data_IF_990169817322
#
_entry.id   IF_990169817322
#
_cell.length_a   1.000
_cell.length_b   1.000
_cell.length_c   1.000
_cell.angle_alpha   90.00
_cell.angle_beta   90.00
_cell.angle_gamma   90.00
#
_symmetry.space_group_name_H-M   'P 1'
#
loop_
_entity.id
_entity.type
_entity.pdbx_description
1 polymer ?
#
# COMPACT_ATOMS: atom_id res chain seq x y z
N UNK A 1 -4.14 5.95 -4.83
CA UNK A 1 -3.85 5.67 -6.31
C UNK A 1 -2.69 5.50 -6.99
N UNK A 2 -1.79 5.04 -7.43
CA UNK A 2 -0.53 5.38 -7.86
C UNK A 2 -0.44 5.44 -9.42
N UNK A 3 0.06 6.27 -9.79
CA UNK A 3 0.38 6.60 -11.53
C UNK A 3 1.26 5.60 -12.11
N UNK A 4 1.03 4.86 -13.09
CA UNK A 4 1.91 4.07 -14.14
C UNK A 4 2.53 4.41 -14.55
N UNK A 5 2.51 5.84 -14.65
CA UNK A 5 3.31 6.81 -15.49
C UNK A 5 4.44 7.60 -14.89
N UNK A 6 4.74 7.24 -13.78
CA UNK A 6 5.31 8.38 -12.89
C UNK A 6 7.04 8.56 -13.21
N UNK A 7 7.42 9.84 -13.33
CA UNK A 7 9.05 9.32 -13.68
C UNK A 7 10.16 9.42 -12.64
N UNK A 8 9.20 8.86 -11.47
CA UNK A 8 10.40 9.25 -10.56
C UNK A 8 10.29 7.45 -10.48
N UNK A 9 8.83 6.67 -9.99
CA UNK A 9 9.51 4.94 -9.43
C UNK A 9 8.52 4.70 -10.83
N UNK A 10 8.61 4.91 -11.72
CA UNK A 10 8.02 4.22 -13.09
C UNK A 10 7.06 3.44 -12.97
N UNK A 11 6.11 3.42 -11.84
CA UNK A 11 4.78 3.00 -12.36
C UNK A 11 5.12 1.95 -10.58
N UNK A 12 6.10 1.85 -10.15
CA UNK A 12 6.27 0.64 -9.21
C UNK A 12 5.27 1.91 -7.94
N UNK A 13 5.56 2.89 -7.97
CA UNK A 13 4.67 3.44 -6.82
C UNK A 13 5.73 3.17 -5.20
N UNK A 14 7.02 2.92 -5.46
CA UNK A 14 7.98 2.72 -4.20
C UNK A 14 9.49 4.08 -4.44
N UNK A 15 9.91 4.49 -3.96
CA UNK A 15 11.58 5.22 -4.27
C UNK A 15 12.14 4.69 -3.21
N UNK A 16 13.68 4.98 -3.46
CA UNK A 16 14.64 5.12 -2.07
C UNK A 16 14.40 5.29 -0.79
N UNK A 17 14.25 5.06 0.41
CA UNK A 17 13.83 6.48 1.85
C UNK A 17 15.53 6.57 1.72
N UNK A 18 16.42 6.71 1.30
CA UNK A 18 17.72 7.24 1.04
C UNK A 18 17.93 8.19 -0.31
N UNK A 19 17.30 7.93 -1.41
CA UNK A 19 17.51 8.49 -2.68
C UNK A 19 15.91 8.67 -3.24
N UNK A 20 15.11 9.43 -2.39
CA UNK A 20 13.47 9.55 -3.33
C UNK A 20 13.04 9.47 -4.21
N UNK A 21 14.30 10.37 -4.95
CA UNK A 21 14.23 10.59 -7.01
C UNK A 21 14.56 9.41 -7.65
N UNK A 22 14.87 8.03 -6.79
CA UNK A 22 15.16 6.70 -7.23
C UNK A 22 14.16 5.97 -6.71
N UNK A 23 13.60 5.19 -8.28
CA UNK A 23 12.82 3.74 -7.70
C UNK A 23 13.58 2.82 -7.15
N UNK A 24 12.72 1.94 -6.41
CA UNK A 24 13.30 0.81 -5.82
C UNK A 24 12.98 0.33 -6.01
N UNK A 25 14.20 -0.65 -7.15
CA UNK A 25 14.44 -1.30 -7.68
C UNK A 25 16.34 -1.64 -8.07
N UNK A 26 16.39 -2.78 -8.71
CA UNK A 26 17.89 -3.19 -8.87
C UNK A 26 17.99 -2.74 -10.27
N UNK A 27 17.06 -2.58 -10.66
CA UNK A 27 17.40 -1.91 -12.95
C UNK A 27 17.64 -1.03 -12.78
N UNK A 28 18.22 -1.13 -14.05
CA UNK A 28 19.50 1.24 -14.54
C UNK A 28 18.61 1.94 -13.75
N UNK A 29 19.04 2.89 -13.16
CA UNK A 29 18.82 3.96 -12.29
C UNK A 29 17.76 3.74 -11.01
N UNK A 30 17.62 2.46 -10.83
CA UNK A 30 17.00 2.59 -9.73
C UNK A 30 17.77 2.06 -7.86
N UNK A 31 17.82 1.88 -6.98
CA UNK A 31 18.38 2.14 -5.85
C UNK A 31 17.83 1.69 -4.80
N UNK A 32 18.53 0.38 -4.21
CA UNK A 32 17.72 -0.15 -3.20
C UNK A 32 18.93 -0.63 -1.74
N UNK A 33 19.55 0.53 -1.83
CA UNK A 33 20.64 0.24 -0.24
C UNK A 33 20.00 0.81 0.55
N UNK A 34 19.03 1.28 1.08
CA UNK A 34 18.04 1.23 1.97
C UNK A 34 16.66 0.30 1.83
N UNK A 35 15.44 0.81 2.78
CA UNK A 35 14.39 0.39 2.53
C UNK A 35 12.97 1.36 1.57
N UNK A 36 12.30 0.73 1.32
CA UNK A 36 11.27 1.27 0.40
C UNK A 36 10.63 2.29 0.76
N UNK A 37 10.15 3.38 0.67
CA UNK A 37 9.16 4.39 1.01
C UNK A 37 8.35 4.65 -0.31
N UNK A 38 7.30 5.11 0.11
CA UNK A 38 5.97 5.32 -1.04
C UNK A 38 6.29 6.14 -2.02
N UNK A 39 6.21 6.18 -3.07
CA UNK A 39 6.69 7.57 -3.97
C UNK A 39 5.77 8.25 -3.81
N UNK A 40 5.57 9.65 -3.70
CA UNK A 40 4.45 10.73 -4.00
C UNK A 40 3.74 10.74 -4.88
N UNK A 41 3.55 9.44 -6.10
CA UNK A 41 2.71 9.37 -6.95
C UNK A 41 1.50 8.29 -5.91
N UNK A 42 2.65 7.92 -5.25
CA UNK A 42 1.52 6.58 -3.96
C UNK A 42 1.44 6.83 -2.86
N UNK A 43 1.39 8.22 -2.52
CA UNK A 43 0.58 9.00 -1.11
C UNK A 43 -0.96 8.53 -1.06
N UNK A 44 -1.54 7.82 -0.80
CA UNK A 44 -2.59 7.14 -0.15
C UNK A 44 -2.62 7.71 1.27
N UNK A 45 -2.27 8.89 1.53
CA UNK A 45 -2.16 9.57 2.86
C UNK A 45 -3.87 9.34 3.38
N UNK A 46 -4.63 9.18 2.72
CA UNK A 46 -6.37 9.53 3.06
C UNK A 46 -6.97 7.89 3.11
N UNK A 47 -6.02 6.83 2.88
CA UNK A 47 -6.44 5.45 2.55
C UNK A 47 -7.10 5.01 4.34
N UNK A 48 -7.36 5.85 4.73
CA UNK A 48 -7.88 5.02 6.34
C UNK A 48 -8.81 3.91 5.49
N UNK A 49 -8.26 2.70 6.13
CA UNK A 49 -9.02 1.34 5.83
C UNK A 49 -10.58 1.68 6.19
N UNK A 50 -11.53 1.38 4.98
CA UNK A 50 -12.90 1.39 5.12
C UNK A 50 -13.10 0.50 6.12
N UNK A 51 -13.41 1.28 7.61
CA UNK A 51 -13.51 -0.21 8.73
C UNK A 51 -14.99 -0.36 8.98
N UNK A 52 -15.55 0.02 7.70
CA UNK A 52 -16.87 0.24 7.87
C UNK A 52 -17.58 -1.14 7.27
N UNK A 53 -16.56 -2.59 7.78
CA UNK A 53 -17.06 -3.76 7.50
C UNK A 53 -17.09 -3.99 8.96
N UNK A 54 -18.42 -3.97 8.93
CA UNK A 54 -19.64 -4.53 10.20
C UNK A 54 -19.30 -6.23 10.46
N UNK A 55 -18.80 -6.38 11.36
CA UNK A 55 -18.86 -7.36 12.65
C UNK A 55 -20.21 -7.66 13.06
N UNK A 56 -20.74 -8.55 12.69
CA UNK A 56 -22.09 -9.06 12.96
C UNK A 56 -21.71 -10.35 14.26
N UNK A 57 -21.83 -9.96 15.51
CA UNK A 57 -21.81 -11.08 15.98
C UNK A 57 -23.26 -12.25 16.19
N UNK A 58 -23.15 -13.01 15.75
CA UNK A 58 -24.26 -14.07 15.48
C UNK A 58 -24.28 -14.48 16.88
N UNK A 59 -25.45 -14.67 17.69
CA UNK A 59 -25.78 -15.41 18.78
C UNK A 59 -26.39 -16.72 18.16
N UNK A 60 -25.69 -18.03 18.47
CA UNK A 60 -26.44 -18.84 18.07
C UNK A 60 -26.83 -19.38 19.21
N UNK A 61 -27.94 -19.12 19.48
CA UNK A 61 -28.15 -20.02 21.47
C UNK A 61 -28.96 -21.51 20.56
N UNK A 62 -28.19 -22.01 21.40
CA UNK A 62 -28.24 -23.63 20.74
C UNK A 62 -30.09 -24.20 21.16
N UNK A 63 -30.35 -23.39 22.28
CA UNK A 63 -31.71 -23.99 22.40
C UNK A 63 -33.16 -24.24 21.66
N UNK A 64 -33.42 -23.90 20.59
CA UNK A 64 -33.75 -24.69 19.43
C UNK A 64 -33.84 -25.44 18.12
N UNK A 65 -33.27 -26.43 18.62
CA UNK A 65 -33.22 -27.18 18.04
C UNK A 65 -34.45 -28.66 18.98
N UNK A 66 -35.48 -28.90 18.29
CA UNK A 66 -36.62 -29.75 18.89
C UNK A 66 -36.33 -31.18 19.50
#
# INVERSE_FOLDING_TARGET
MTNSHCPVCHGLGWVCENHPDKAWTEGAGGCQCGAGMPCVCNSDVDGVPDIEAVIVEIDTDPKRLN
#
